data_IF_724126320958
#
_entry.id   IF_724126320958
#
_cell.length_a   1.000
_cell.length_b   1.000
_cell.length_c   1.000
_cell.angle_alpha   90.00
_cell.angle_beta   90.00
_cell.angle_gamma   90.00
#
_symmetry.space_group_name_H-M   'P 1'
#
loop_
_entity.id
_entity.type
_entity.pdbx_description
1 polymer ?
#
# COMPACT_ATOMS: atom_id res chain seq x y z
N UNK A 1 -46.41 38.74 -33.24
CA UNK A 1 -45.62 39.04 -34.31
C UNK A 1 -44.92 39.84 -34.40
N UNK A 2 -43.58 40.15 -34.63
CA UNK A 2 -42.88 41.06 -34.72
C UNK A 2 -42.83 42.04 -35.99
N UNK A 3 -43.11 43.24 -36.07
CA UNK A 3 -43.42 43.90 -37.39
C UNK A 3 -42.21 44.45 -37.59
N UNK A 4 -41.13 44.38 -39.19
CA UNK A 4 -40.32 45.16 -39.08
C UNK A 4 -40.13 46.20 -38.85
N UNK A 5 -39.41 47.22 -39.14
CA UNK A 5 -39.18 48.50 -38.95
C UNK A 5 -38.58 49.57 -39.88
N UNK A 6 -39.58 50.44 -40.44
CA UNK A 6 -39.92 51.28 -41.75
C UNK A 6 -38.11 51.38 -42.15
N UNK A 7 -38.68 51.34 -43.75
CA UNK A 7 -37.08 51.31 -44.64
C UNK A 7 -37.19 52.84 -44.32
N UNK A 8 -35.51 52.94 -44.04
CA UNK A 8 -35.61 54.53 -44.25
C UNK A 8 -35.62 55.34 -45.32
N UNK A 9 -36.13 56.98 -44.89
CA UNK A 9 -36.70 57.47 -46.16
C UNK A 9 -35.79 58.26 -46.70
N UNK A 10 -36.18 58.48 -48.23
CA UNK A 10 -35.00 58.87 -49.22
C UNK A 10 -34.13 60.45 -48.72
N UNK A 11 -34.92 61.21 -47.68
CA UNK A 11 -34.30 62.30 -47.04
C UNK A 11 -33.65 61.97 -46.11
N UNK A 12 -33.85 60.73 -45.17
CA UNK A 12 -32.79 60.26 -44.18
C UNK A 12 -31.85 60.51 -44.25
N UNK A 13 -30.44 61.04 -43.75
CA UNK A 13 -28.91 60.62 -43.78
C UNK A 13 -28.85 59.53 -43.52
N UNK A 14 -27.86 58.79 -43.38
CA UNK A 14 -27.28 57.27 -42.89
C UNK A 14 -26.61 58.05 -41.60
N UNK A 15 -26.69 56.99 -40.18
CA UNK A 15 -25.86 57.88 -38.98
C UNK A 15 -24.79 57.20 -39.08
N UNK A 16 -24.23 57.86 -39.61
CA UNK A 16 -22.21 58.00 -40.62
C UNK A 16 -21.59 58.19 -38.68
N UNK A 17 -21.24 57.15 -38.35
CA UNK A 17 -20.13 57.67 -37.03
C UNK A 17 -18.99 58.42 -37.68
N UNK A 18 -18.94 59.71 -36.56
CA UNK A 18 -18.02 60.49 -36.63
C UNK A 18 -16.37 59.68 -36.60
N UNK A 19 -15.94 60.38 -38.41
CA UNK A 19 -14.49 59.66 -38.32
C UNK A 19 -14.01 60.40 -36.92
N UNK A 20 -13.23 59.24 -36.24
CA UNK A 20 -12.58 59.21 -34.96
C UNK A 20 -11.34 60.64 -34.99
N UNK A 21 -11.06 61.05 -34.53
CA UNK A 21 -10.02 62.32 -34.65
C UNK A 21 -8.89 61.73 -34.10
N UNK A 22 -8.53 60.74 -34.62
CA UNK A 22 -7.33 59.85 -33.93
C UNK A 22 -6.10 60.14 -34.83
N UNK A 23 -5.05 61.11 -34.57
CA UNK A 23 -4.18 60.77 -35.63
C UNK A 23 -3.04 59.72 -35.48
N UNK A 24 -3.32 58.84 -36.54
CA UNK A 24 -2.50 57.64 -36.65
C UNK A 24 -1.07 58.05 -36.90
N UNK A 25 -0.28 58.87 -37.54
CA UNK A 25 0.87 59.11 -37.39
C UNK A 25 1.76 59.24 -36.47
N UNK A 26 1.43 60.51 -35.59
CA UNK A 26 1.65 60.48 -33.70
C UNK A 26 2.35 59.58 -33.56
N UNK A 27 0.42 58.52 -33.48
CA UNK A 27 0.37 57.35 -32.66
C UNK A 27 1.39 55.95 -33.25
N UNK A 28 1.46 55.57 -34.65
CA UNK A 28 2.16 55.11 -34.97
C UNK A 28 3.74 55.29 -34.70
N UNK A 29 3.98 56.20 -34.83
CA UNK A 29 5.32 56.88 -34.05
C UNK A 29 6.00 57.03 -32.94
N UNK A 30 4.72 56.69 -31.41
CA UNK A 30 4.82 56.77 -30.68
C UNK A 30 5.16 55.20 -29.99
N UNK A 31 4.09 54.60 -30.91
CA UNK A 31 3.90 53.50 -30.63
C UNK A 31 5.42 52.54 -30.79
N UNK A 32 5.93 52.80 -32.45
CA UNK A 32 7.13 52.46 -32.44
C UNK A 32 8.29 52.58 -31.20
N UNK A 33 7.81 54.07 -31.32
CA UNK A 33 9.36 54.65 -30.37
C UNK A 33 9.22 53.67 -28.79
N UNK A 34 8.18 53.54 -28.97
CA UNK A 34 7.73 52.86 -27.01
C UNK A 34 7.49 51.03 -27.40
N UNK A 35 8.23 50.57 -28.35
CA UNK A 35 8.10 49.20 -28.97
C UNK A 35 9.67 48.55 -28.13
N UNK A 36 8.99 47.72 -27.49
CA UNK A 36 10.75 46.90 -26.92
C UNK A 36 11.18 46.05 -28.27
N UNK A 37 12.21 46.30 -28.32
CA UNK A 37 13.12 45.16 -29.96
C UNK A 37 12.41 43.57 -29.20
N UNK A 38 12.48 43.14 -30.50
CA UNK A 38 12.32 41.79 -30.45
C UNK A 38 13.52 40.82 -29.24
N UNK A 39 12.44 40.19 -28.99
CA UNK A 39 14.27 39.14 -28.97
C UNK A 39 14.97 37.97 -29.45
N UNK A 40 16.15 38.93 -29.05
CA UNK A 40 17.30 38.89 -29.81
C UNK A 40 17.62 36.69 -29.46
N UNK A 41 18.28 36.31 -30.66
CA UNK A 41 18.41 34.72 -30.02
C UNK A 41 19.33 34.55 -29.12
N UNK A 42 18.80 33.70 -28.55
CA UNK A 42 19.43 33.70 -26.74
C UNK A 42 20.79 32.95 -26.94
N UNK A 43 22.15 33.62 -26.66
CA UNK A 43 22.96 32.82 -26.71
C UNK A 43 23.29 31.59 -25.86
N UNK A 44 24.22 30.49 -26.36
CA UNK A 44 24.33 29.44 -25.73
C UNK A 44 24.42 29.33 -24.51
N UNK A 45 23.47 28.50 -23.72
CA UNK A 45 23.61 28.52 -22.21
C UNK A 45 24.44 27.38 -21.58
N UNK A 46 25.63 28.05 -21.15
CA UNK A 46 26.88 27.59 -20.33
C UNK A 46 26.45 26.87 -19.13
N UNK A 47 26.14 25.57 -19.16
CA UNK A 47 25.91 24.85 -17.86
C UNK A 47 26.62 24.59 -16.96
N UNK A 48 28.03 25.66 -16.97
CA UNK A 48 29.00 25.67 -16.09
C UNK A 48 28.88 26.65 -14.97
N UNK A 49 27.77 27.71 -15.67
CA UNK A 49 27.33 28.80 -15.07
C UNK A 49 26.16 29.19 -14.16
N UNK A 50 26.02 27.86 -14.27
CA UNK A 50 24.44 27.48 -13.01
C UNK A 50 25.11 27.77 -11.97
N UNK A 51 24.14 28.23 -11.28
CA UNK A 51 24.60 28.77 -9.69
C UNK A 51 23.98 27.78 -8.32
N UNK A 52 23.77 26.70 -8.62
CA UNK A 52 24.05 25.20 -8.06
C UNK A 52 25.26 24.06 -8.61
N UNK A 53 25.88 24.38 -9.63
CA UNK A 53 27.17 23.86 -9.96
C UNK A 53 27.64 23.67 -8.69
N UNK A 54 28.69 22.62 -8.65
CA UNK A 54 29.25 22.28 -7.74
C UNK A 54 28.64 22.34 -6.14
N UNK A 55 27.24 22.02 -6.10
CA UNK A 55 26.82 22.39 -4.48
C UNK A 55 25.79 21.06 -4.69
N UNK A 56 25.69 20.57 -3.91
CA UNK A 56 25.11 19.41 -3.29
C UNK A 56 23.03 19.76 -3.13
N UNK A 57 22.48 19.65 -4.25
CA UNK A 57 21.33 19.57 -4.25
C UNK A 57 20.29 19.35 -3.13
N UNK A 58 19.42 20.20 -2.29
CA UNK A 58 18.70 20.22 -0.92
C UNK A 58 18.09 18.79 -0.71
N UNK A 59 17.06 18.61 -1.49
CA UNK A 59 16.50 17.04 -1.54
C UNK A 59 17.13 15.73 -1.35
N UNK A 60 18.84 16.17 -1.42
CA UNK A 60 19.72 14.99 -1.42
C UNK A 60 19.63 14.50 0.24
N UNK A 61 19.33 15.64 0.96
CA UNK A 61 19.56 15.51 2.47
C UNK A 61 18.07 15.02 3.17
N UNK A 62 16.98 15.23 2.18
CA UNK A 62 15.29 14.12 2.49
C UNK A 62 15.87 13.18 2.12
N UNK A 63 16.37 12.59 0.94
CA UNK A 63 16.88 11.29 0.86
C UNK A 63 17.11 10.14 1.52
N UNK A 64 17.92 11.10 1.65
CA UNK A 64 19.29 10.09 2.62
C UNK A 64 18.54 10.11 4.10
N UNK A 65 17.69 10.98 4.93
CA UNK A 65 17.10 10.56 5.96
C UNK A 65 16.15 9.52 5.91
N UNK A 66 15.08 9.50 4.55
CA UNK A 66 14.26 9.03 3.94
C UNK A 66 14.90 7.41 4.51
N UNK A 67 15.80 7.14 3.72
CA UNK A 67 16.61 5.59 3.54
C UNK A 67 16.92 5.39 4.77
N UNK A 68 17.74 6.11 5.91
CA UNK A 68 18.49 5.50 6.58
C UNK A 68 17.29 5.40 8.03
N UNK A 69 16.09 6.15 7.35
CA UNK A 69 14.56 5.59 8.62
C UNK A 69 13.97 4.76 7.87
N UNK A 70 14.07 4.19 6.67
CA UNK A 70 13.53 2.74 6.27
C UNK A 70 14.33 1.70 6.61
N UNK A 71 15.60 2.43 6.90
CA UNK A 71 16.56 0.98 7.10
C UNK A 71 16.68 0.31 7.98
N UNK A 72 16.41 1.60 9.05
CA UNK A 72 16.24 1.38 10.75
C UNK A 72 15.17 0.38 10.80
N UNK A 73 14.02 0.61 10.19
CA UNK A 73 12.28 0.15 10.37
C UNK A 73 12.60 -1.81 9.51
N UNK A 74 13.27 -1.71 8.69
CA UNK A 74 13.77 -2.77 8.05
C UNK A 74 14.23 -4.04 8.90
N UNK A 75 15.59 -2.91 9.49
CA UNK A 75 16.65 -4.15 10.39
C UNK A 75 15.68 -4.54 12.15
N UNK A 76 14.56 -3.72 11.86
CA UNK A 76 14.10 -4.28 13.45
C UNK A 76 13.08 -5.09 13.35
N UNK A 77 12.33 -5.17 11.55
CA UNK A 77 11.10 -6.42 11.35
C UNK A 77 12.00 -7.44 10.78
N UNK A 78 13.62 -7.03 10.85
CA UNK A 78 14.30 -8.40 10.60
C UNK A 78 14.47 -8.87 11.84
N UNK A 79 14.88 -8.46 13.13
CA UNK A 79 15.25 -8.68 14.49
C UNK A 79 14.26 -9.25 14.87
N UNK A 80 13.12 -8.90 15.09
CA UNK A 80 11.61 -9.46 15.46
C UNK A 80 11.53 -10.28 14.33
N UNK A 81 11.69 -10.61 13.35
CA UNK A 81 11.79 -11.72 12.58
C UNK A 81 12.69 -13.25 13.29
N UNK A 82 14.02 -12.68 13.11
CA UNK A 82 14.89 -13.40 13.90
C UNK A 82 14.42 -14.20 14.95
N UNK A 83 13.86 -13.38 15.95
CA UNK A 83 13.01 -13.75 17.24
C UNK A 83 12.05 -14.95 17.31
N UNK A 84 11.37 -14.85 16.54
CA UNK A 84 10.14 -15.89 16.10
C UNK A 84 10.70 -16.89 15.43
N UNK A 85 11.87 -16.73 14.21
CA UNK A 85 12.30 -17.59 13.39
C UNK A 85 13.75 -18.22 14.42
N UNK A 86 13.68 -18.23 15.54
CA UNK A 86 14.66 -18.86 16.44
C UNK A 86 14.01 -20.66 16.51
N UNK A 87 13.41 -21.01 15.15
CA UNK A 87 12.74 -22.36 15.11
C UNK A 87 13.93 -23.68 14.99
N UNK A 88 13.53 -24.34 16.12
CA UNK A 88 14.91 -25.63 15.78
C UNK A 88 14.00 -26.65 15.20
N UNK A 89 14.98 -27.16 14.35
CA UNK A 89 14.39 -28.46 13.74
C UNK A 89 13.92 -29.48 14.60
N UNK A 90 12.72 -30.20 14.70
CA UNK A 90 12.53 -31.10 15.58
C UNK A 90 13.49 -32.75 15.28
N UNK A 91 14.59 -33.13 15.93
CA UNK A 91 14.88 -34.14 15.83
C UNK A 91 14.19 -35.67 15.55
N UNK A 92 14.49 -36.70 14.75
CA UNK A 92 13.75 -37.49 14.31
C UNK A 92 13.21 -38.41 15.78
N UNK A 93 14.51 -38.68 16.64
CA UNK A 93 14.19 -39.15 18.17
C UNK A 93 13.23 -38.33 19.13
N UNK A 94 13.23 -37.37 19.25
CA UNK A 94 12.17 -36.39 19.67
C UNK A 94 11.04 -36.79 19.45
N UNK A 95 10.30 -36.79 17.98
CA UNK A 95 9.50 -36.82 17.43
C UNK A 95 8.71 -37.74 17.55
N UNK A 96 9.90 -39.32 17.09
CA UNK A 96 8.99 -40.47 17.86
C UNK A 96 8.99 -40.91 18.89
N UNK A 97 9.87 -40.29 19.99
CA UNK A 97 9.26 -40.03 21.56
C UNK A 97 7.66 -39.89 21.58
N UNK A 98 7.67 -38.27 20.83
CA UNK A 98 6.08 -37.39 21.18
C UNK A 98 5.08 -38.38 20.78
N UNK A 99 5.27 -39.11 19.49
CA UNK A 99 4.21 -40.40 18.97
C UNK A 99 4.00 -41.03 19.67
N UNK A 100 4.72 -41.67 20.39
CA UNK A 100 4.88 -43.00 21.41
C UNK A 100 3.96 -42.25 22.66
N UNK A 101 3.89 -41.12 23.01
CA UNK A 101 3.57 -40.28 24.45
C UNK A 101 2.45 -40.46 23.53
N UNK A 102 1.58 -39.59 22.64
CA UNK A 102 0.48 -39.41 21.69
C UNK A 102 -0.38 -40.29 21.94
N UNK A 103 0.04 -41.59 21.46
CA UNK A 103 -0.48 -42.73 21.46
C UNK A 103 -1.14 -42.82 22.59
N UNK A 104 0.01 -43.23 23.64
CA UNK A 104 -0.48 -43.42 24.89
C UNK A 104 -1.37 -42.77 25.73
N UNK A 105 -1.41 -41.51 25.11
CA UNK A 105 -2.57 -40.58 25.68
C UNK A 105 -3.94 -40.75 25.38
N UNK A 106 -3.72 -41.30 24.04
CA UNK A 106 -5.35 -41.31 23.33
C UNK A 106 -5.26 -42.77 23.80
N UNK A 107 -4.79 -43.74 24.47
CA UNK A 107 -5.45 -45.49 25.07
C UNK A 107 -5.66 -44.87 26.19
N UNK A 108 -5.22 -43.95 26.67
CA UNK A 108 -6.07 -43.64 28.39
C UNK A 108 -7.35 -42.79 28.11
N UNK A 109 -7.37 -42.25 27.33
CA UNK A 109 -8.43 -40.96 26.71
C UNK A 109 -9.59 -42.07 26.15
N UNK A 110 -9.56 -42.45 25.34
CA UNK A 110 -10.32 -44.23 24.88
C UNK A 110 -10.70 -45.08 25.47
N UNK A 111 -9.75 -45.38 26.58
CA UNK A 111 -10.24 -46.13 27.57
C UNK A 111 -11.67 -45.99 28.76
N UNK A 112 -11.34 -44.10 28.70
CA UNK A 112 -12.05 -43.56 29.82
C UNK A 112 -13.88 -43.12 28.96
N UNK A 113 -13.54 -42.75 27.50
CA UNK A 113 -14.18 -42.88 26.29
C UNK A 113 -15.11 -44.16 26.71
N UNK A 114 -14.85 -45.29 26.66
CA UNK A 114 -15.45 -46.43 26.46
C UNK A 114 -16.21 -46.63 27.96
N UNK A 115 -15.37 -46.36 29.19
CA UNK A 115 -16.08 -46.35 30.22
C UNK A 115 -17.73 -45.86 30.56
N UNK A 116 -17.78 -44.80 29.62
CA UNK A 116 -19.26 -44.04 29.27
C UNK A 116 -20.34 -45.09 29.29
N UNK A 117 -21.14 -44.19 29.75
CA UNK A 117 -22.47 -44.94 29.99
C UNK A 117 -23.41 -44.55 28.74
N UNK A 118 -24.39 -45.62 28.57
CA UNK A 118 -24.42 -45.85 26.88
C UNK A 118 -25.84 -44.86 27.05
N UNK A 119 -26.28 -44.82 27.51
CA UNK A 119 -27.51 -43.51 28.03
C UNK A 119 -26.84 -42.22 27.79
N UNK A 120 -27.24 -41.43 27.27
CA UNK A 120 -26.88 -39.94 27.31
C UNK A 120 -28.15 -38.97 27.31
N UNK A 121 -28.58 -39.02 28.21
CA UNK A 121 -29.83 -38.35 28.56
C UNK A 121 -29.70 -36.94 29.14
N UNK A 122 -28.55 -36.65 30.05
CA UNK A 122 -28.66 -35.58 30.30
C UNK A 122 -27.75 -34.63 29.87
N UNK A 123 -27.86 -33.50 29.27
CA UNK A 123 -26.67 -32.48 28.31
C UNK A 123 -25.48 -32.87 29.02
N UNK A 124 -24.84 -32.61 30.58
CA UNK A 124 -23.53 -33.38 30.80
C UNK A 124 -23.38 -34.35 30.68
N UNK A 125 -23.58 -35.16 30.56
CA UNK A 125 -23.23 -36.60 30.06
C UNK A 125 -22.76 -36.36 28.08
N UNK A 126 -23.59 -35.80 27.41
CA UNK A 126 -23.55 -35.28 25.93
C UNK A 126 -22.23 -34.50 25.85
N UNK A 127 -22.17 -33.22 26.39
CA UNK A 127 -21.04 -32.56 27.06
C UNK A 127 -19.60 -33.56 26.78
N UNK A 128 -19.75 -34.36 27.94
CA UNK A 128 -18.45 -35.00 28.51
C UNK A 128 -18.31 -36.12 27.21
N UNK A 129 -18.99 -36.58 26.81
CA UNK A 129 -18.99 -37.17 25.03
C UNK A 129 -18.20 -36.60 23.97
N UNK A 130 -18.43 -35.15 24.17
CA UNK A 130 -18.22 -34.41 22.53
C UNK A 130 -16.95 -34.52 23.11
N UNK A 131 -16.37 -34.15 24.35
CA UNK A 131 -15.38 -33.35 25.02
C UNK A 131 -14.25 -34.79 24.37
N UNK A 132 -14.38 -35.80 25.09
CA UNK A 132 -13.76 -36.55 24.58
C UNK A 132 -13.05 -36.94 23.30
N UNK A 133 -14.55 -37.34 22.08
CA UNK A 133 -14.80 -37.25 20.77
C UNK A 133 -13.39 -35.98 20.51
N UNK A 134 -13.97 -34.65 20.70
CA UNK A 134 -13.13 -33.60 20.11
C UNK A 134 -11.46 -34.05 21.09
N UNK A 135 -11.32 -34.34 21.80
CA UNK A 135 -9.75 -34.43 22.09
C UNK A 135 -9.39 -35.44 21.19
N UNK A 136 -9.94 -37.26 20.67
CA UNK A 136 -9.67 -37.77 20.50
C UNK A 136 -9.23 -37.72 19.19
N UNK A 137 -10.01 -36.92 18.18
CA UNK A 137 -10.26 -36.38 17.23
C UNK A 137 -8.66 -35.28 16.85
N UNK A 138 -8.52 -34.47 18.19
CA UNK A 138 -7.31 -33.60 17.95
C UNK A 138 -5.81 -34.73 18.29
N UNK A 139 -5.75 -35.22 19.06
CA UNK A 139 -4.81 -36.35 18.97
C UNK A 139 -4.58 -37.39 17.35
N UNK A 140 -5.20 -37.74 16.97
CA UNK A 140 -5.08 -38.45 15.75
C UNK A 140 -4.82 -37.22 14.61
N UNK A 141 -5.39 -36.54 14.90
CA UNK A 141 -4.88 -34.88 13.72
C UNK A 141 -3.63 -34.87 14.30
N UNK A 142 -3.04 -34.78 15.39
CA UNK A 142 -1.15 -34.22 15.74
C UNK A 142 -0.67 -35.64 15.55
N UNK A 143 -1.17 -36.91 15.64
CA UNK A 143 -0.32 -38.24 14.80
C UNK A 143 0.18 -38.74 13.81
N UNK A 144 -1.19 -38.06 12.96
CA UNK A 144 -1.57 -38.08 11.45
C UNK A 144 -0.11 -36.99 10.86
N UNK A 145 0.18 -35.93 11.49
CA UNK A 145 0.73 -34.33 11.54
C UNK A 145 2.31 -34.57 11.46
N UNK A 146 2.41 -35.57 12.32
CA UNK A 146 3.74 -35.65 13.40
C UNK A 146 4.26 -37.02 12.13
N UNK A 147 3.62 -37.79 11.68
CA UNK A 147 3.78 -38.80 10.78
C UNK A 147 3.73 -38.69 9.52
N UNK A 148 3.42 -38.10 8.85
CA UNK A 148 3.14 -37.48 7.36
C UNK A 148 4.21 -36.45 7.31
N UNK A 149 5.26 -35.82 8.20
CA UNK A 149 5.96 -35.03 7.98
C UNK A 149 7.04 -35.20 8.29
N UNK A 150 7.87 -34.90 7.25
CA UNK A 150 9.83 -35.56 7.12
C UNK A 150 11.03 -34.76 7.94
N UNK A 151 9.79 -33.43 7.87
CA UNK A 151 11.17 -32.51 8.86
C UNK A 151 9.65 -31.28 9.44
N UNK A 152 10.24 -30.91 10.54
CA UNK A 152 9.08 -30.29 11.22
C UNK A 152 10.12 -29.53 12.11
N UNK A 153 9.39 -28.35 12.10
CA UNK A 153 10.43 -26.88 12.61
C UNK A 153 9.38 -26.66 14.25
N UNK A 154 9.96 -26.46 15.07
CA UNK A 154 9.43 -25.99 16.10
C UNK A 154 9.96 -24.33 16.63
N UNK A 155 9.06 -23.87 16.27
CA UNK A 155 9.01 -21.76 16.50
C UNK A 155 9.03 -21.87 18.32
N UNK A 156 9.56 -21.40 19.00
CA UNK A 156 9.16 -20.84 20.21
C UNK A 156 8.41 -19.66 20.28
N UNK A 157 7.20 -19.85 20.69
CA UNK A 157 5.89 -18.63 21.02
C UNK A 157 6.05 -18.56 22.62
#
# INVERSE_FOLDING_TARGET
>A
MVRKGPVPLRAERPIIQDRSSKDFVTLNALENIKARPPLVDQEEYWYTSKPSFGKVPGYLKHTKRQIAEEKAKMDAYLAEQEQVEQARELPKEEKDLLVRLLKTKWQQLNSDFLKLPFSLDTPSKKKRKEMYEAQLQQIEKDIWLLQRSEKLVITAG
#
